data_IF_372812692261
#
_entry.id   IF_372812692261
#
_cell.length_a   1.000
_cell.length_b   1.000
_cell.length_c   1.000
_cell.angle_alpha   90.00
_cell.angle_beta   90.00
_cell.angle_gamma   90.00
#
_symmetry.space_group_name_H-M   'P 1'
#
loop_
_entity.id
_entity.type
_entity.pdbx_description
1 polymer ?
#
# COMPACT_ATOMS: atom_id res chain seq x y z
N UNK A 1 -13.53 -12.12 -10.95
CA UNK A 1 -13.52 -11.85 -12.07
C UNK A 1 -12.40 -10.32 -11.75
N UNK A 2 -11.83 -9.98 -13.23
CA UNK A 2 -11.43 -8.37 -12.46
C UNK A 2 -12.46 -7.30 -13.21
N UNK A 3 -12.51 -6.51 -11.95
CA UNK A 3 -13.41 -4.96 -12.80
C UNK A 3 -12.75 -4.31 -13.99
N UNK A 4 -13.53 -3.49 -14.66
CA UNK A 4 -13.26 -2.81 -15.38
C UNK A 4 -13.16 -1.51 -15.26
N UNK A 5 -12.77 -0.25 -15.55
CA UNK A 5 -12.61 0.73 -15.48
C UNK A 5 -14.01 1.66 -15.17
N UNK A 6 -15.05 1.02 -15.89
CA UNK A 6 -16.31 1.42 -15.65
C UNK A 6 -17.03 0.87 -14.04
N UNK A 7 -16.24 -0.25 -14.03
CA UNK A 7 -17.18 -1.22 -12.81
C UNK A 7 -16.10 -0.92 -11.86
N UNK A 8 -14.93 -0.40 -11.90
CA UNK A 8 -14.51 0.05 -10.83
C UNK A 8 -15.43 1.81 -10.63
N UNK A 9 -15.16 2.30 -11.31
CA UNK A 9 -16.37 3.77 -10.95
C UNK A 9 -17.83 3.46 -10.97
N UNK A 10 -18.64 2.80 -10.91
CA UNK A 10 -19.60 2.13 -10.54
C UNK A 10 -19.41 1.46 -9.14
N UNK A 11 -18.41 0.87 -8.49
CA UNK A 11 -18.45 0.24 -7.16
C UNK A 11 -18.22 1.52 -6.38
N UNK A 12 -17.32 2.69 -7.08
CA UNK A 12 -17.13 4.16 -6.05
C UNK A 12 -18.44 4.52 -5.73
N UNK A 13 -19.56 4.90 -6.93
CA UNK A 13 -20.71 5.78 -6.39
C UNK A 13 -21.33 5.06 -6.05
N UNK A 14 -21.37 3.85 -6.33
CA UNK A 14 -22.48 2.82 -5.01
C UNK A 14 -22.14 2.88 -3.50
N UNK A 15 -20.59 2.68 -3.19
CA UNK A 15 -20.31 2.97 -1.94
C UNK A 15 -19.56 1.62 -1.66
N UNK A 16 -19.30 0.33 -2.92
CA UNK A 16 -18.52 -0.53 -2.50
C UNK A 16 -17.45 -0.63 -2.76
N UNK A 17 -16.72 0.41 -3.13
CA UNK A 17 -15.45 0.86 -2.84
C UNK A 17 -15.31 2.48 -2.18
N UNK A 18 -14.38 3.07 -1.47
CA UNK A 18 -13.58 3.81 -2.05
C UNK A 18 -12.54 4.15 -1.63
N UNK A 19 -11.87 5.15 -2.56
CA UNK A 19 -10.43 6.09 -2.48
C UNK A 19 -10.07 6.87 -2.11
N UNK A 20 -9.50 7.54 -1.24
CA UNK A 20 -9.21 8.63 -0.75
C UNK A 20 -8.32 9.08 -0.83
N UNK A 21 -7.55 10.36 -1.02
CA UNK A 21 -8.34 10.66 -2.23
C UNK A 21 -9.20 9.89 -3.76
N UNK A 22 -9.60 10.53 -4.50
CA UNK A 22 -9.81 10.07 -5.75
C UNK A 22 -8.87 9.96 -6.74
N UNK A 23 -8.21 9.10 -7.63
CA UNK A 23 -7.49 9.12 -8.44
C UNK A 23 -7.73 10.19 -10.00
N UNK A 24 -6.92 11.05 -10.29
CA UNK A 24 -7.25 11.70 -10.82
C UNK A 24 -7.40 11.12 -12.44
N UNK A 25 -8.30 11.50 -13.42
CA UNK A 25 -8.55 10.74 -14.03
C UNK A 25 -7.67 10.14 -15.12
N UNK A 26 -6.56 10.68 -15.34
CA UNK A 26 -4.94 10.00 -15.92
C UNK A 26 -4.49 9.01 -15.34
N UNK A 27 -4.68 8.45 -14.42
CA UNK A 27 -3.97 7.55 -13.41
C UNK A 27 -5.20 6.30 -13.88
N UNK A 28 -6.16 6.05 -14.27
CA UNK A 28 -7.25 5.60 -14.65
C UNK A 28 -6.62 4.23 -15.80
N UNK A 29 -6.50 3.22 -15.86
CA UNK A 29 -6.27 2.49 -16.80
C UNK A 29 -7.53 1.62 -16.92
N UNK A 30 -8.56 0.70 -18.70
CA UNK A 30 -9.18 -0.41 -18.27
C UNK A 30 -9.81 -1.38 -17.63
N UNK A 31 -8.58 -1.19 -16.36
CA UNK A 31 -9.12 -2.67 -15.42
C UNK A 31 -8.45 -2.33 -14.44
N UNK A 32 -7.77 -1.36 -14.12
CA UNK A 32 -6.77 -0.91 -12.97
C UNK A 32 -7.03 1.07 -13.11
N UNK A 33 -6.60 1.11 -11.79
CA UNK A 33 -6.11 2.42 -11.12
C UNK A 33 -5.29 2.47 -10.22
N UNK A 34 -4.12 3.28 -11.11
CA UNK A 34 -2.86 3.77 -10.15
C UNK A 34 -2.86 4.15 -9.00
N UNK A 35 -2.06 4.07 -7.54
CA UNK A 35 -2.12 4.49 -6.73
C UNK A 35 -0.64 5.79 -6.81
N UNK A 36 -0.91 6.88 -5.82
CA UNK A 36 0.39 7.33 -5.28
C UNK A 36 1.74 7.30 -4.35
N UNK A 37 2.64 7.60 -4.57
CA UNK A 37 3.48 7.21 -3.74
C UNK A 37 2.92 8.56 -1.93
N UNK A 38 2.48 8.03 -0.86
CA UNK A 38 3.14 9.03 0.70
C UNK A 38 4.40 9.44 0.37
N UNK A 39 4.38 10.82 1.29
CA UNK A 39 5.59 11.74 1.53
C UNK A 39 6.97 10.75 2.35
N UNK A 40 6.36 10.10 2.84
CA UNK A 40 7.50 9.62 3.89
C UNK A 40 7.66 8.15 3.95
N UNK A 41 8.94 7.65 3.63
CA UNK A 41 9.22 6.40 3.61
C UNK A 41 10.01 6.00 4.90
N UNK A 42 10.50 4.40 5.44
CA UNK A 42 10.78 4.01 6.60
C UNK A 42 11.96 3.38 5.81
N UNK A 43 12.85 3.02 6.51
CA UNK A 43 14.30 2.38 6.24
C UNK A 43 15.15 2.07 7.24
N UNK A 44 15.00 0.23 7.19
CA UNK A 44 15.95 -0.48 8.23
C UNK A 44 17.43 0.06 8.55
N UNK A 45 17.60 0.48 9.74
CA UNK A 45 18.90 0.59 9.64
C UNK A 45 19.65 -0.26 9.64
N UNK A 46 21.19 -0.54 9.47
CA UNK A 46 21.68 -1.90 9.35
C UNK A 46 22.80 -2.01 10.44
N UNK A 47 22.17 -3.51 10.83
CA UNK A 47 22.55 -3.82 12.03
C UNK A 47 22.28 -4.92 12.62
N UNK A 48 23.19 -6.45 12.83
CA UNK A 48 23.08 -7.58 12.69
C UNK A 48 22.30 -8.34 14.02
N UNK A 49 21.03 -7.54 14.05
CA UNK A 49 20.16 -8.00 14.60
C UNK A 49 19.23 -9.26 14.05
N UNK A 50 19.12 -10.32 14.93
CA UNK A 50 18.50 -12.00 14.35
C UNK A 50 17.01 -11.44 14.53
N UNK A 51 16.46 -11.35 13.88
CA UNK A 51 14.54 -11.44 13.67
C UNK A 51 13.88 -12.56 13.78
N UNK A 52 12.87 -13.30 15.08
CA UNK A 52 12.41 -14.52 14.62
C UNK A 52 11.24 -14.43 14.50
N UNK A 53 10.23 -14.25 13.37
CA UNK A 53 9.35 -13.96 13.00
C UNK A 53 8.57 -14.99 13.79
N UNK A 54 8.81 -16.25 13.86
CA UNK A 54 7.95 -17.34 14.61
C UNK A 54 7.57 -17.44 16.10
N UNK A 55 7.69 -16.33 16.86
CA UNK A 55 7.62 -16.43 18.05
C UNK A 55 6.53 -15.74 18.29
N UNK A 56 5.99 -16.48 19.50
CA UNK A 56 4.44 -15.78 20.44
C UNK A 56 4.86 -14.31 20.45
N UNK A 57 4.08 -13.00 19.97
CA UNK A 57 3.80 -11.62 20.31
C UNK A 57 4.07 -10.69 19.12
N UNK A 58 5.40 -11.90 18.27
CA UNK A 58 6.02 -11.24 17.04
C UNK A 58 5.37 -10.08 16.45
N UNK A 59 5.84 -8.62 16.10
CA UNK A 59 5.02 -7.65 15.84
C UNK A 59 6.08 -6.70 14.83
N UNK A 60 5.95 -6.86 13.93
CA UNK A 60 6.69 -5.86 13.13
C UNK A 60 6.91 -4.61 13.27
N UNK A 61 5.37 -3.99 13.51
CA UNK A 61 5.45 -2.56 13.55
C UNK A 61 6.03 -2.26 14.67
N UNK A 62 6.03 -2.93 15.81
CA UNK A 62 6.79 -2.31 16.46
C UNK A 62 8.49 -2.19 16.23
N UNK A 63 8.68 -2.96 15.68
CA UNK A 63 10.26 -2.89 15.15
C UNK A 63 10.63 -1.64 14.09
N UNK A 64 9.82 -1.69 13.58
CA UNK A 64 9.44 -0.07 12.93
C UNK A 64 9.20 1.01 13.31
N UNK A 65 8.75 0.85 14.44
CA UNK A 65 8.53 2.41 15.12
C UNK A 65 9.70 2.34 16.13
N UNK A 66 10.41 1.47 16.73
CA UNK A 66 12.26 1.75 17.38
C UNK A 66 12.80 2.36 16.48
N UNK A 67 12.96 3.73 17.27
CA UNK A 67 14.13 4.35 16.42
C UNK A 67 15.55 3.92 16.52
N UNK A 68 15.95 3.22 17.04
CA UNK A 68 17.06 2.33 17.22
C UNK A 68 17.16 1.43 15.54
N UNK A 69 16.17 0.63 15.73
CA UNK A 69 15.90 -0.40 14.67
C UNK A 69 15.68 0.31 13.09
N UNK A 70 14.77 1.78 12.85
CA UNK A 70 14.09 2.14 11.64
C UNK A 70 13.99 3.73 11.60
N UNK A 71 14.58 3.98 10.47
CA UNK A 71 14.78 5.66 10.27
C UNK A 71 13.12 5.94 9.82
N UNK A 72 12.75 6.66 9.63
CA UNK A 72 11.65 7.66 9.12
C UNK A 72 12.56 8.22 7.99
N UNK A 73 12.22 8.89 6.50
CA UNK A 73 12.80 9.35 5.63
C UNK A 73 11.84 10.12 4.73
N UNK A 74 11.55 11.60 5.28
CA UNK A 74 11.05 12.15 4.48
C UNK A 74 11.44 12.46 2.66
N UNK A 75 10.76 11.75 1.67
CA UNK A 75 11.01 12.17 0.51
C UNK A 75 11.88 13.71 0.28
N UNK A 76 12.45 14.40 -0.27
CA UNK A 76 12.92 15.38 -0.62
C UNK A 76 12.43 16.20 -1.88
N UNK A 77 12.70 16.95 -1.91
CA UNK A 77 12.05 17.95 -3.54
C UNK A 77 12.60 17.09 -4.94
N UNK A 78 13.81 16.35 -4.58
CA UNK A 78 14.64 15.89 -5.91
C UNK A 78 14.22 14.61 -5.80
N UNK A 79 13.22 13.89 -5.25
CA UNK A 79 13.19 12.67 -5.07
C UNK A 79 14.25 11.85 -4.24
N UNK A 80 13.66 10.55 -3.43
CA UNK A 80 14.29 9.83 -2.90
C UNK A 80 15.08 8.74 -3.48
N UNK A 81 16.82 9.14 -3.49
CA UNK A 81 17.55 8.09 -4.19
C UNK A 81 17.93 6.75 -3.87
N UNK A 82 16.41 5.73 -4.76
CA UNK A 82 16.68 4.67 -4.28
C UNK A 82 17.62 3.52 -5.42
N UNK A 83 19.18 3.50 -4.92
CA UNK A 83 19.91 2.91 -5.31
C UNK A 83 19.75 1.39 -5.44
N UNK A 84 20.56 0.35 -6.61
CA UNK A 84 20.59 -0.60 -6.39
C UNK A 84 21.21 -1.61 -5.22
N UNK A 85 19.81 -3.05 -4.73
CA UNK A 85 20.10 -3.87 -4.54
C UNK A 85 19.59 -2.96 -2.72
N UNK A 86 19.05 -1.48 -2.69
CA UNK A 86 18.36 -0.94 -1.79
C UNK A 86 16.62 -1.36 -1.59
N UNK A 87 16.13 -1.06 -0.16
CA UNK A 87 14.93 -1.86 0.16
C UNK A 87 14.15 -0.94 1.24
N UNK A 88 13.17 0.21 0.97
CA UNK A 88 12.28 0.80 1.67
C UNK A 88 10.83 0.04 1.82
N UNK A 89 10.56 1.04 3.31
CA UNK A 89 9.16 0.89 2.96
C UNK A 89 8.62 2.21 2.55
N UNK A 90 7.42 2.30 2.45
CA UNK A 90 6.58 3.61 2.20
C UNK A 90 4.83 3.05 2.56
N UNK A 91 3.59 4.00 1.88
CA UNK A 91 2.20 3.63 1.75
C UNK A 91 2.45 4.57 0.70
N UNK A 92 0.72 4.51 0.21
CA UNK A 92 0.25 4.50 -0.83
C UNK A 92 -0.52 5.95 -0.38
N UNK A 93 -0.56 7.07 -1.11
CA UNK A 93 -1.07 8.36 -0.30
C UNK A 93 -2.55 8.46 -0.04
N UNK A 94 -3.17 7.37 -0.84
CA UNK A 94 -4.59 6.65 -1.53
C UNK A 94 -5.17 5.79 -0.09
N UNK A 95 -6.15 6.23 1.05
CA UNK A 95 -6.89 5.18 1.54
C UNK A 95 -7.53 4.39 0.69
N UNK A 96 -7.43 3.36 0.90
CA UNK A 96 -8.56 2.53 0.69
C UNK A 96 -10.01 1.82 1.73
N UNK A 97 -10.99 1.72 0.90
CA UNK A 97 -12.16 0.92 1.95
C UNK A 97 -12.80 0.09 1.04
N UNK A 98 -13.31 -1.31 1.57
CA UNK A 98 -13.46 -2.42 0.68
C UNK A 98 -14.61 -2.63 2.19
N UNK A 99 -15.52 -2.12 2.18
CA UNK A 99 -16.65 -3.14 2.88
C UNK A 99 -16.91 -4.58 2.36
N UNK A 100 -16.79 -5.29 3.37
CA UNK A 100 -16.75 -6.71 3.74
C UNK A 100 -18.12 -7.22 2.60
N UNK A 101 -19.42 -6.87 2.98
CA UNK A 101 -20.90 -7.05 2.20
C UNK A 101 -20.48 -6.67 0.33
N UNK A 102 -19.47 -5.85 0.04
CA UNK A 102 -19.51 -5.54 -1.68
C UNK A 102 -18.78 -6.87 -1.77
N UNK A 103 -18.06 -7.79 -1.21
CA UNK A 103 -17.53 -8.53 -1.99
C UNK A 103 -16.10 -8.65 -2.86
N UNK A 104 -15.62 -7.36 -2.77
CA UNK A 104 -14.57 -7.12 -3.54
C UNK A 104 -13.20 -7.11 -2.53
N UNK A 105 -12.24 -7.52 -3.44
CA UNK A 105 -10.78 -7.82 -2.74
C UNK A 105 -9.92 -6.96 -3.96
N UNK A 106 -8.48 -6.95 -4.07
CA UNK A 106 -7.72 -6.20 -4.71
C UNK A 106 -6.43 -7.22 -4.40
N UNK A 107 -5.74 -6.29 -5.47
CA UNK A 107 -3.96 -6.40 -5.71
C UNK A 107 -3.67 -5.36 -6.20
N UNK A 108 -2.23 -5.32 -4.91
CA UNK A 108 -1.76 -4.18 -5.46
C UNK A 108 0.14 -4.58 -6.05
N UNK A 109 -0.28 -4.33 -7.72
CA UNK A 109 0.92 -4.83 -8.22
C UNK A 109 1.56 -3.41 -8.67
N UNK A 110 3.24 -3.53 -8.91
CA UNK A 110 3.94 -2.59 -10.00
C UNK A 110 3.76 -2.28 -10.67
N UNK A 111 4.03 -1.09 -11.44
CA UNK A 111 3.81 -0.55 -12.61
C UNK A 111 4.81 -1.10 -13.70
N UNK A 112 4.23 -1.30 -14.91
CA UNK A 112 5.55 -2.35 -16.13
C UNK A 112 6.90 -1.02 -16.28
N UNK A 113 6.69 0.57 -15.75
CA UNK A 113 8.03 1.43 -16.54
C UNK A 113 8.65 0.74 -15.32
N UNK A 114 7.91 1.05 -14.03
CA UNK A 114 9.11 0.76 -12.75
C UNK A 114 9.75 -0.36 -12.43
N UNK A 115 8.84 -1.71 -12.86
CA UNK A 115 9.54 -3.06 -13.18
C UNK A 115 10.55 -3.11 -13.94
N UNK A 116 10.30 -2.53 -15.43
CA UNK A 116 11.97 -2.64 -16.18
C UNK A 116 12.85 -1.85 -15.94
N UNK A 117 13.14 -0.99 -14.54
CA UNK A 117 14.16 -0.22 -14.05
C UNK A 117 14.31 -1.03 -13.05
N UNK A 118 13.63 -2.38 -12.55
CA UNK A 118 13.87 -3.28 -11.38
C UNK A 118 13.26 -2.75 -10.28
N UNK A 119 12.65 -1.95 -10.29
CA UNK A 119 11.56 -1.11 -9.34
C UNK A 119 10.40 -2.48 -8.97
N UNK A 120 10.62 -2.66 -7.93
CA UNK A 120 9.21 -3.31 -6.94
C UNK A 120 8.55 -2.77 -5.96
N UNK A 121 7.34 -3.11 -5.71
CA UNK A 121 6.88 -2.45 -4.93
C UNK A 121 5.85 -3.50 -3.50
N UNK A 122 5.90 -4.48 -3.52
CA UNK A 122 5.49 -5.60 -2.77
C UNK A 122 6.04 -7.09 -2.80
N UNK A 123 6.79 -7.44 -1.55
CA UNK A 123 7.74 -8.92 -1.80
C UNK A 123 6.57 -9.96 -1.24
N UNK A 124 5.75 -10.76 -2.49
CA UNK A 124 5.32 -11.58 -2.48
C UNK A 124 3.67 -11.11 -1.34
N UNK A 125 3.25 -10.32 -1.19
CA UNK A 125 2.23 -10.04 -0.55
C UNK A 125 1.55 -8.84 -1.45
N UNK A 126 1.23 -8.94 -2.25
CA UNK A 126 -0.02 -8.34 -2.92
C UNK A 126 -1.14 -8.03 -2.65
N UNK A 127 -2.41 -8.94 -2.23
CA UNK A 127 -3.23 -9.21 -1.87
C UNK A 127 -3.65 -8.47 -0.58
N UNK A 128 -5.42 -7.32 -1.40
CA UNK A 128 -5.66 -6.73 -0.42
C UNK A 128 -7.06 -6.96 -0.09
N UNK A 129 -7.67 -7.60 0.95
CA UNK A 129 -8.50 -8.77 1.29
C UNK A 129 -9.81 -7.78 1.14
N UNK A 130 -10.92 -8.65 1.19
CA UNK A 130 -12.23 -7.90 1.83
C UNK A 130 -12.48 -7.51 3.15
N UNK A 131 -12.95 -6.15 3.24
CA UNK A 131 -13.10 -5.48 4.54
C UNK A 131 -11.79 -5.03 4.54
N UNK A 132 -10.75 -4.64 3.81
CA UNK A 132 -9.71 -3.78 4.19
C UNK A 132 -10.55 -2.28 4.46
N UNK A 133 -10.03 -1.72 5.57
CA UNK A 133 -10.02 -0.12 5.90
C UNK A 133 -11.98 0.03 6.79
N UNK A 134 -12.00 -1.75 6.52
CA UNK A 134 -13.66 -1.73 6.95
C UNK A 134 -14.00 -1.54 8.68
N UNK A 135 -14.63 -0.59 9.06
CA UNK A 135 -14.77 -0.33 10.34
C UNK A 135 -16.05 0.05 10.44
N UNK A 136 -16.60 -0.94 11.41
CA UNK A 136 -18.18 -0.69 11.53
C UNK A 136 -18.63 0.02 12.67
N UNK A 137 -17.78 0.82 13.25
CA UNK A 137 -17.98 1.64 14.47
C UNK A 137 -17.44 2.72 13.85
N UNK A 138 -16.78 3.09 12.68
CA UNK A 138 -16.22 4.30 12.02
C UNK A 138 -16.82 4.48 10.60
N UNK A 139 -18.24 4.12 10.18
CA UNK A 139 -18.63 4.41 8.68
C UNK A 139 -18.00 5.50 7.63
N UNK A 140 -17.70 6.67 8.28
CA UNK A 140 -17.22 7.44 7.93
C UNK A 140 -15.81 8.07 7.70
N UNK A 141 -14.86 6.94 7.85
CA UNK A 141 -13.63 6.63 7.93
C UNK A 141 -13.51 6.28 5.85
N UNK A 142 -11.86 7.43 5.73
CA UNK A 142 -11.59 7.21 4.20
C UNK A 142 -11.15 5.86 4.09
N UNK A 143 -10.67 5.26 5.06
CA UNK A 143 -10.27 3.72 4.57
C UNK A 143 -8.75 3.67 5.70
N UNK A 144 -8.24 2.40 5.13
CA UNK A 144 -6.60 2.43 5.02
C UNK A 144 -5.83 2.82 3.83
N UNK A 145 -4.26 3.32 4.36
CA UNK A 145 -3.29 3.18 3.21
C UNK A 145 -2.81 2.18 2.95
N UNK A 146 -2.26 1.49 1.84
CA UNK A 146 -1.83 0.62 1.10
C UNK A 146 0.07 0.65 1.62
N UNK A 147 0.58 -0.43 2.56
CA UNK A 147 2.35 -0.23 2.81
C UNK A 147 2.71 -0.73 1.75
N UNK A 148 3.93 -0.29 1.11
CA UNK A 148 4.38 -1.01 0.16
C UNK A 148 5.69 -1.42 0.52
N UNK A 149 6.14 -2.34 0.10
CA UNK A 149 7.79 -2.52 -0.01
C UNK A 149 8.22 -2.69 -0.98
N UNK A 150 9.24 -1.36 -1.10
CA UNK A 150 10.25 -0.97 -2.48
C UNK A 150 11.26 -1.40 -2.61
N UNK A 151 11.44 -1.96 -3.51
CA UNK A 151 13.08 -2.72 -3.66
C UNK A 151 13.38 -2.26 -5.37
N UNK A 152 15.07 -2.06 -5.54
CA UNK A 152 15.36 -1.93 -6.46
C UNK A 152 16.23 -3.02 -6.63
N UNK A 153 16.36 -3.99 -8.14
CA UNK A 153 16.81 -5.18 -8.40
C UNK A 153 17.74 -4.83 -9.74
N UNK A 154 17.78 -3.64 -9.79
CA UNK A 154 17.92 -3.32 -11.41
C UNK A 154 19.54 -2.29 -11.12
N UNK A 155 20.43 -1.98 -12.14
CA UNK A 155 21.79 -1.55 -11.71
C UNK A 155 21.65 -0.40 -11.15
N UNK A 156 20.33 0.84 -11.81
CA UNK A 156 20.48 2.07 -11.76
C UNK A 156 19.28 2.62 -10.79
N UNK A 157 20.38 4.11 -9.77
CA UNK A 157 19.46 4.79 -8.88
C UNK A 157 18.03 4.61 -9.49
N UNK A 158 17.49 5.00 -8.80
CA UNK A 158 15.70 5.36 -9.55
C UNK A 158 15.27 6.62 -8.06
N UNK A 159 15.09 7.69 -8.34
CA UNK A 159 14.17 8.70 -7.84
C UNK A 159 12.81 8.66 -7.72
N UNK A 160 12.79 8.05 -6.31
CA UNK A 160 11.33 8.14 -5.58
C UNK A 160 10.52 9.60 -5.73
N UNK A 161 9.89 10.04 -6.22
CA UNK A 161 8.73 11.28 -5.67
C UNK A 161 7.99 11.01 -5.07
N UNK A 162 7.74 12.13 -4.08
CA UNK A 162 6.02 12.09 -3.49
C UNK A 162 5.05 12.30 -4.50
N UNK A 163 4.12 11.92 -4.15
CA UNK A 163 2.67 11.71 -5.04
C UNK A 163 2.96 11.14 -6.61
N UNK A 164 3.95 10.55 -7.18
CA UNK A 164 4.31 10.04 -8.02
C UNK A 164 3.29 8.25 -8.67
N UNK A 165 2.99 7.98 -9.63
CA UNK A 165 1.70 6.65 -9.33
C UNK A 165 3.01 5.88 -9.70
N UNK A 166 2.83 4.90 -8.32
CA UNK A 166 4.04 3.83 -7.63
C UNK A 166 3.32 2.42 -7.75
N UNK A 167 2.13 2.06 -7.88
CA UNK A 167 1.36 1.19 -8.24
C UNK A 167 0.01 0.85 -8.53
N UNK A 168 -0.38 -0.02 -9.05
CA UNK A 168 -1.80 0.09 -9.55
C UNK A 168 -2.63 -1.18 -8.55
N UNK A 169 -3.84 -0.59 -8.31
CA UNK A 169 -4.86 -1.53 -7.76
C UNK A 169 -6.01 -2.11 -8.40
N UNK A 170 -5.70 -3.31 -8.77
CA UNK A 170 -6.62 -4.48 -9.64
C UNK A 170 -7.74 -5.01 -8.40
N UNK A 171 -8.81 -4.76 -9.28
CA UNK A 171 -9.88 -5.07 -8.16
C UNK A 171 -11.01 -6.35 -8.69
N UNK A 172 -11.10 -7.34 -7.70
CA UNK A 172 -11.34 -8.61 -7.82
C UNK A 172 -12.73 -8.79 -7.15
N UNK A 173 -13.30 -9.40 -8.24
CA UNK A 173 -14.94 -10.21 -7.22
C UNK A 173 -14.78 -11.28 -5.97
N UNK A 174 -15.35 -11.36 -5.12
CA UNK A 174 -15.04 -12.56 -4.25
C UNK A 174 -16.23 -13.36 -4.18
N UNK A 175 -16.25 -14.58 -4.08
CA UNK A 175 -17.36 -15.63 -4.98
C UNK A 175 -18.72 -15.44 -3.87
N UNK A 176 -18.43 -14.93 -2.59
CA UNK A 176 -19.16 -14.56 -1.44
C UNK A 176 -18.97 -13.79 0.02
N UNK A 177 -19.89 -13.78 0.00
CA UNK A 177 -19.52 -12.13 1.72
C UNK A 177 -18.83 -13.31 2.84
N UNK A 178 -17.09 -12.94 2.84
CA UNK A 178 -16.61 -13.57 3.84
C UNK A 178 -17.13 -13.65 5.51
N UNK A 179 -17.02 -14.82 6.30
CA UNK A 179 -17.14 -14.14 7.39
C UNK A 179 -16.45 -13.94 7.91
N UNK A 180 -14.85 -13.65 8.33
CA UNK A 180 -13.67 -12.73 8.94
C UNK A 180 -13.56 -11.19 7.99
N UNK A 181 -14.14 -10.25 8.74
CA UNK A 181 -13.51 -9.35 8.21
C UNK A 181 -12.07 -9.08 8.42
N UNK A 182 -11.34 -8.12 8.14
CA UNK A 182 -9.39 -7.75 7.95
C UNK A 182 -9.57 -7.51 9.44
N UNK A 183 -9.19 -8.51 9.94
CA UNK A 183 -8.48 -8.49 11.85
C UNK A 183 -6.95 -8.28 11.92
N UNK A 184 -6.24 -8.81 10.60
CA UNK A 184 -4.68 -8.78 10.70
C UNK A 184 -4.10 -7.50 11.41
N UNK A 185 -2.81 -7.87 11.47
CA UNK A 185 -2.09 -6.88 12.33
C UNK A 185 -1.80 -5.34 11.93
N UNK A 186 -2.36 -5.46 10.57
CA UNK A 186 -2.18 -3.97 9.73
C UNK A 186 -3.79 -3.61 9.96
N UNK A 187 -4.44 -4.11 10.39
CA UNK A 187 -6.12 -3.55 10.15
C UNK A 187 -6.28 -1.92 10.57
N UNK A 188 -5.02 -1.27 11.24
CA UNK A 188 -5.08 -0.15 11.84
C UNK A 188 -3.47 0.51 11.06
N UNK A 189 -3.30 0.24 10.26
CA UNK A 189 -2.16 0.36 9.48
C UNK A 189 -2.95 2.27 9.28
N UNK A 190 -1.34 3.27 10.01
CA UNK A 190 -1.94 4.88 8.70
C UNK A 190 -0.04 5.01 8.82
N UNK A 191 -0.33 5.75 7.33
CA UNK A 191 0.73 6.42 6.69
C UNK A 191 1.74 6.99 7.82
N UNK A 192 3.32 6.95 7.43
CA UNK A 192 3.70 7.34 8.38
C UNK A 192 4.06 8.90 8.73
N UNK A 193 3.38 9.32 7.75
CA UNK A 193 3.19 11.03 6.78
C UNK A 193 2.21 11.25 8.42
N UNK A 194 1.12 10.33 8.74
CA UNK A 194 0.10 10.93 10.05
C UNK A 194 0.90 10.56 11.44
N UNK A 195 1.76 9.85 11.31
CA UNK A 195 2.00 9.32 13.02
C UNK A 195 3.22 10.53 13.24
N UNK A 196 2.83 12.12 13.09
CA UNK A 196 3.90 12.80 13.88
C UNK A 196 4.04 12.56 15.16
N UNK A 197 5.55 12.57 15.77
CA UNK A 197 5.43 12.57 17.55
C UNK A 197 4.51 13.37 18.02
#
# INVERSE_FOLDING_TARGET
MILSDREIAAAIREGSLRIDPVPADHLWTSTAVDLTLDATLVRWKTGGLVVRPGVSGFNVRRLLADPDLADRVPIPPEGFPLGPGQFVLGYTEQAIHLPRSARLAARVEGKSSLARLGVGVHVTAPTIHAGFGDNPERIDEPGLPIQLEIFNLGPLTVALDAGMPICQLILEEVGQEPNKGYAGQFSAQRSFTELRP
#
